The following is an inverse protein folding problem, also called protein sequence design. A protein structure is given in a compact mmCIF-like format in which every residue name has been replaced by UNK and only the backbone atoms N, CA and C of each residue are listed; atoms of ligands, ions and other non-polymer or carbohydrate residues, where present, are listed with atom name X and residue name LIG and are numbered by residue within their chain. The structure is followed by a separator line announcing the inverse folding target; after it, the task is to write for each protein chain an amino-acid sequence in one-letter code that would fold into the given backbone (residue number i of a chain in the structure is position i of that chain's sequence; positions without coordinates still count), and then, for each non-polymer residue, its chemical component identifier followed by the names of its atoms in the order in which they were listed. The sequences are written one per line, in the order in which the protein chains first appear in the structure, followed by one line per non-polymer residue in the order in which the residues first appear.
data_IF_429817568477
#
_entry.id   IF_429817568477
#
_cell.length_a   1.000
_cell.length_b   1.000
_cell.length_c   1.000
_cell.angle_alpha   90.00
_cell.angle_beta   90.00
_cell.angle_gamma   90.00
#
_symmetry.space_group_name_H-M   'P 1'
#
loop_
_entity.id
_entity.type
_entity.pdbx_description
1 polymer ?
#
# COMPACT_ATOMS: atom_id res chain seq x y z
N UNK A 1 -39.49 44.26 -0.99
CA UNK A 1 -39.75 44.89 -2.08
C UNK A 1 -38.60 44.41 -3.22
N UNK A 2 -39.27 43.48 -3.89
CA UNK A 2 -38.91 42.63 -5.07
C UNK A 2 -39.16 43.47 -6.31
N UNK A 3 -38.07 44.28 -6.61
CA UNK A 3 -37.99 45.25 -7.97
C UNK A 3 -38.61 44.57 -9.43
N UNK A 4 -39.99 44.39 -9.74
CA UNK A 4 -40.31 44.32 -11.25
C UNK A 4 -38.80 44.75 -12.75
N UNK A 5 -38.46 43.65 -12.59
CA UNK A 5 -37.79 43.92 -13.82
C UNK A 5 -38.94 43.29 -15.10
N UNK A 6 -39.11 43.91 -15.73
CA UNK A 6 -39.95 43.67 -17.26
C UNK A 6 -39.51 42.10 -17.64
N UNK A 7 -40.69 41.46 -17.33
CA UNK A 7 -40.63 40.15 -18.28
C UNK A 7 -41.52 39.57 -19.11
N UNK A 8 -41.63 39.60 -19.98
CA UNK A 8 -42.55 38.81 -20.72
C UNK A 8 -43.02 37.40 -20.03
N UNK A 9 -44.20 37.30 -20.01
CA UNK A 9 -44.77 36.36 -19.18
C UNK A 9 -44.19 35.00 -20.31
N UNK A 10 -44.00 35.06 -21.40
CA UNK A 10 -43.54 33.62 -22.23
C UNK A 10 -42.14 33.24 -22.04
N UNK A 11 -41.27 34.38 -21.60
CA UNK A 11 -39.82 34.06 -21.87
C UNK A 11 -39.71 32.88 -20.12
N UNK A 12 -40.29 34.06 -19.82
CA UNK A 12 -40.49 33.02 -17.84
C UNK A 12 -40.23 31.61 -17.98
N UNK A 13 -41.89 31.39 -18.87
CA UNK A 13 -42.02 29.95 -18.70
C UNK A 13 -41.26 29.37 -19.74
N UNK A 14 -40.29 29.27 -20.16
CA UNK A 14 -39.49 28.60 -21.19
C UNK A 14 -38.31 28.76 -20.45
N UNK A 15 -37.69 29.49 -20.08
CA UNK A 15 -36.48 29.83 -18.90
C UNK A 15 -36.63 28.45 -17.33
N UNK A 16 -37.99 28.62 -16.85
CA UNK A 16 -38.25 27.80 -16.26
C UNK A 16 -38.27 26.43 -16.66
N UNK A 17 -38.92 26.03 -17.63
CA UNK A 17 -38.93 24.79 -18.02
C UNK A 17 -37.65 24.19 -18.89
N UNK A 18 -36.47 24.95 -19.10
CA UNK A 18 -35.23 24.62 -19.58
C UNK A 18 -34.69 24.28 -18.36
N UNK A 19 -34.87 25.24 -16.89
CA UNK A 19 -34.22 25.24 -15.75
C UNK A 19 -34.22 23.98 -15.29
N UNK A 20 -35.64 23.22 -15.34
CA UNK A 20 -36.76 21.89 -15.12
C UNK A 20 -35.99 21.10 -15.39
N UNK A 21 -35.81 21.38 -16.83
CA UNK A 21 -34.94 20.05 -17.73
C UNK A 21 -33.34 20.03 -17.27
N UNK A 22 -32.61 20.88 -16.78
CA UNK A 22 -31.18 20.52 -16.29
C UNK A 22 -31.24 20.00 -14.46
N UNK A 23 -32.35 19.55 -13.90
CA UNK A 23 -32.62 19.39 -12.54
C UNK A 23 -32.63 17.69 -13.03
N UNK A 24 -31.75 17.14 -11.85
CA UNK A 24 -31.68 15.81 -11.74
C UNK A 24 -33.22 15.38 -11.54
N UNK A 25 -33.79 13.80 -12.15
CA UNK A 25 -34.90 13.53 -12.40
C UNK A 25 -35.70 13.08 -11.27
N UNK A 26 -34.77 12.52 -10.17
CA UNK A 26 -35.34 12.82 -8.63
C UNK A 26 -36.05 13.90 -8.04
N UNK A 27 -35.13 14.87 -8.50
CA UNK A 27 -35.59 16.75 -7.81
C UNK A 27 -36.68 16.86 -8.69
N UNK A 28 -36.95 16.51 -11.01
CA UNK A 28 -38.08 16.80 -11.35
C UNK A 28 -39.14 16.14 -11.04
N UNK A 29 -39.30 14.98 -10.38
CA UNK A 29 -40.19 14.35 -10.07
C UNK A 29 -41.46 15.12 -8.51
N UNK A 30 -40.01 15.30 -7.62
CA UNK A 30 -40.41 16.29 -6.58
C UNK A 30 -41.02 17.43 -6.96
N UNK A 31 -40.68 18.26 -8.28
CA UNK A 31 -41.51 19.59 -8.62
C UNK A 31 -42.78 19.12 -9.40
N UNK A 32 -42.81 18.07 -10.02
CA UNK A 32 -44.19 17.70 -10.99
C UNK A 32 -45.67 18.69 -10.58
N UNK A 33 -45.79 18.17 -9.19
CA UNK A 33 -47.28 18.61 -8.79
C UNK A 33 -46.83 20.55 -8.11
N UNK A 34 -45.86 21.11 -8.47
CA UNK A 34 -45.66 22.17 -7.88
C UNK A 34 -45.25 23.00 -9.08
N UNK A 35 -45.58 23.00 -10.55
CA UNK A 35 -44.79 23.08 -12.03
C UNK A 35 -46.16 24.57 -12.20
N UNK A 36 -46.61 24.50 -11.64
CA UNK A 36 -48.09 25.68 -11.68
C UNK A 36 -47.95 26.88 -10.69
N UNK A 37 -46.55 26.46 -9.88
CA UNK A 37 -46.32 27.85 -8.55
C UNK A 37 -45.76 28.76 -9.78
N UNK A 38 -45.20 30.36 -9.07
CA UNK A 38 -44.26 30.94 -9.56
C UNK A 38 -43.05 29.90 -10.05
N UNK A 39 -42.24 30.95 -10.55
CA UNK A 39 -40.56 29.88 -10.77
C UNK A 39 -39.65 30.44 -9.26
N UNK A 40 -39.97 31.39 -8.50
CA UNK A 40 -39.34 31.41 -7.68
C UNK A 40 -39.21 30.32 -6.22
N UNK A 41 -40.72 30.10 -6.26
CA UNK A 41 -40.85 28.82 -5.11
C UNK A 41 -40.63 27.79 -5.80
N UNK A 42 -40.66 27.29 -7.08
CA UNK A 42 -39.70 25.95 -7.87
C UNK A 42 -38.69 26.30 -7.68
N UNK A 43 -38.02 27.33 -7.62
CA UNK A 43 -35.97 27.26 -6.74
C UNK A 43 -35.92 27.04 -6.37
N UNK A 44 -36.75 27.38 -4.63
CA UNK A 44 -36.79 27.41 -3.41
C UNK A 44 -36.84 25.54 -3.40
N UNK A 45 -37.63 25.16 -3.64
CA UNK A 45 -38.42 23.76 -3.57
C UNK A 45 -36.85 22.94 -4.17
N UNK A 46 -36.65 23.08 -4.81
CA UNK A 46 -35.44 22.50 -5.98
C UNK A 46 -33.84 22.74 -5.17
N UNK A 47 -33.66 23.68 -4.40
CA UNK A 47 -32.71 24.14 -3.75
C UNK A 47 -32.54 23.44 -2.14
N UNK A 48 -33.88 23.54 -2.13
CA UNK A 48 -34.20 22.69 -0.58
C UNK A 48 -33.92 20.65 -0.45
N UNK A 49 -34.69 20.23 -2.48
CA UNK A 49 -34.35 19.17 -2.19
C UNK A 49 -33.56 18.75 -2.50
N UNK A 50 -32.55 19.31 -3.15
CA UNK A 50 -31.06 19.33 -3.42
C UNK A 50 -30.37 18.95 -1.90
N UNK A 51 -30.51 19.72 -0.78
CA UNK A 51 -29.72 19.40 0.35
C UNK A 51 -30.07 18.07 1.16
N UNK A 52 -30.99 17.37 0.94
CA UNK A 52 -31.54 15.92 1.40
C UNK A 52 -31.17 15.20 0.03
N UNK A 53 -30.49 15.26 -1.15
CA UNK A 53 -30.61 14.58 -2.15
C UNK A 53 -29.47 13.90 -1.80
N UNK A 54 -29.47 12.02 -1.37
CA UNK A 54 -28.93 11.01 -1.32
C UNK A 54 -27.70 10.73 -2.52
N UNK A 55 -26.49 10.65 -2.74
CA UNK A 55 -25.42 10.48 -3.80
C UNK A 55 -26.21 8.95 -4.55
N UNK A 56 -26.92 9.45 -5.41
CA UNK A 56 -26.95 7.57 -5.88
C UNK A 56 -25.62 6.99 -6.67
N UNK A 57 -25.09 6.17 -5.88
CA UNK A 57 -24.06 5.46 -5.89
C UNK A 57 -24.46 4.35 -6.87
N UNK A 58 -23.73 4.53 -8.15
CA UNK A 58 -23.86 3.38 -9.20
C UNK A 58 -23.37 1.88 -8.57
N UNK A 59 -23.79 0.96 -8.46
CA UNK A 59 -23.04 -0.28 -8.17
C UNK A 59 -21.72 -0.71 -9.03
N UNK A 60 -20.49 -0.51 -9.16
CA UNK A 60 -19.64 -0.38 -9.63
C UNK A 60 -19.56 -2.22 -9.66
N UNK A 61 -20.25 -2.33 -10.79
CA UNK A 61 -19.52 -4.39 -10.52
C UNK A 61 -18.21 -4.13 -10.85
N UNK A 62 -17.24 -4.86 -9.57
CA UNK A 62 -16.47 -4.49 -10.22
C UNK A 62 -15.81 -5.99 -11.27
N UNK A 63 -15.90 -5.25 -12.50
CA UNK A 63 -15.47 -5.77 -13.68
C UNK A 63 -13.75 -6.45 -13.79
N UNK A 64 -14.08 -7.42 -12.53
CA UNK A 64 -12.81 -8.13 -12.73
C UNK A 64 -12.33 -9.29 -13.89
N UNK A 65 -11.22 -8.80 -15.00
CA UNK A 65 -11.05 -9.28 -15.45
C UNK A 65 -10.14 -10.62 -15.16
N UNK A 66 -11.15 -11.61 -15.35
CA UNK A 66 -10.57 -12.93 -15.45
C UNK A 66 -9.08 -13.05 -15.73
N UNK A 67 -7.77 -13.04 -15.53
CA UNK A 67 -6.63 -12.97 -15.59
C UNK A 67 -6.10 -12.11 -14.61
N UNK A 68 -5.91 -12.35 -13.33
CA UNK A 68 -5.36 -13.55 -12.64
C UNK A 68 -5.12 -13.31 -10.88
N UNK A 69 -5.93 -14.25 -10.25
CA UNK A 69 -6.66 -14.46 -9.16
C UNK A 69 -5.01 -14.14 -8.35
N UNK A 70 -5.19 -13.11 -7.27
CA UNK A 70 -4.27 -12.88 -6.28
C UNK A 70 -3.16 -14.40 -5.73
N UNK A 71 -3.97 -15.07 -5.65
CA UNK A 71 -3.63 -16.52 -5.84
C UNK A 71 -2.52 -16.99 -6.69
N UNK A 72 -2.91 -16.94 -7.74
CA UNK A 72 -2.61 -17.41 -8.75
C UNK A 72 -0.83 -16.41 -9.26
N UNK A 73 -1.17 -15.12 -8.87
CA UNK A 73 -0.09 -14.42 -9.04
C UNK A 73 1.31 -14.76 -7.99
N UNK A 74 0.78 -14.91 -6.54
CA UNK A 74 1.38 -15.82 -5.17
C UNK A 74 1.62 -17.11 -5.43
N UNK A 75 1.36 -17.68 -6.38
CA UNK A 75 2.04 -19.42 -6.36
C UNK A 75 2.72 -19.10 -8.12
N UNK A 76 2.76 -18.15 -8.65
CA UNK A 76 3.79 -18.21 -9.47
C UNK A 76 5.24 -17.39 -9.11
N UNK A 77 4.88 -16.04 -7.79
CA UNK A 77 5.97 -15.62 -7.60
C UNK A 77 6.84 -16.52 -6.74
N UNK A 78 6.07 -17.56 -5.86
CA UNK A 78 6.88 -18.94 -5.06
C UNK A 78 7.34 -19.75 -5.80
N UNK A 79 7.10 -19.77 -7.28
CA UNK A 79 7.37 -20.59 -7.79
C UNK A 79 8.68 -20.17 -8.37
N UNK A 80 8.70 -19.01 -8.80
CA UNK A 80 10.47 -17.77 -9.62
C UNK A 80 11.19 -18.08 -8.26
N UNK A 81 10.84 -17.71 -6.88
CA UNK A 81 11.49 -17.86 -5.84
C UNK A 81 12.76 -19.13 -5.51
N UNK A 82 11.71 -20.28 -6.00
CA UNK A 82 12.28 -21.49 -6.10
C UNK A 82 13.34 -22.20 -6.99
N UNK A 83 13.08 -21.87 -8.29
CA UNK A 83 13.76 -21.67 -9.64
C UNK A 83 15.43 -20.72 -8.96
N UNK A 84 14.84 -19.45 -8.29
CA UNK A 84 16.06 -18.88 -8.24
C UNK A 84 16.88 -19.17 -6.98
N UNK A 85 16.66 -20.03 -6.33
CA UNK A 85 17.35 -20.87 -4.82
C UNK A 85 17.45 -22.05 -5.79
N UNK A 86 17.57 -22.72 -6.35
CA UNK A 86 17.91 -23.97 -7.04
C UNK A 86 19.07 -23.25 -8.16
N UNK A 87 18.93 -22.46 -8.72
CA UNK A 87 19.55 -22.30 -9.21
C UNK A 87 21.10 -21.60 -8.58
N UNK A 88 21.32 -21.18 -7.67
CA UNK A 88 22.48 -21.08 -6.69
C UNK A 88 22.97 -22.01 -6.04
N UNK A 89 22.05 -23.25 -5.94
CA UNK A 89 22.46 -23.98 -5.44
C UNK A 89 23.21 -24.96 -6.36
N UNK A 90 23.01 -25.04 -7.45
CA UNK A 90 24.04 -25.87 -8.81
C UNK A 90 25.20 -25.07 -8.69
N UNK A 91 24.81 -23.63 -9.08
CA UNK A 91 26.17 -23.22 -9.31
C UNK A 91 27.45 -23.37 -8.06
N UNK A 92 26.43 -23.35 -6.95
CA UNK A 92 27.39 -23.35 -5.61
C UNK A 92 28.25 -24.90 -5.35
N UNK A 93 27.49 -25.69 -6.22
CA UNK A 93 27.77 -27.18 -6.27
C UNK A 93 28.81 -27.64 -7.45
N UNK A 94 29.00 -26.93 -8.76
CA UNK A 94 29.94 -26.78 -9.65
C UNK A 94 31.27 -26.27 -9.09
N UNK A 95 31.91 -25.43 -8.01
CA UNK A 95 32.75 -24.72 -7.83
C UNK A 95 33.67 -26.00 -6.96
N UNK A 96 33.04 -26.85 -6.28
CA UNK A 96 33.49 -28.14 -5.27
C UNK A 96 34.81 -28.65 -6.02
N UNK A 97 35.27 -28.54 -7.64
CA UNK A 97 36.50 -29.03 -8.13
C UNK A 97 37.93 -28.42 -7.46
N UNK A 98 37.84 -30.14 -5.97
CA UNK A 98 39.11 -30.15 -5.45
C UNK A 98 39.51 -30.77 -3.96
N UNK A 99 40.02 -31.79 -4.43
CA UNK A 99 39.77 -32.91 -3.15
C UNK A 99 40.99 -32.56 -2.70
N UNK A 100 41.58 -31.64 -1.70
CA UNK A 100 42.64 -31.87 -0.93
C UNK A 100 42.67 -31.93 0.29
N UNK A 101 43.66 -33.14 0.32
CA UNK A 101 43.67 -33.29 1.39
C UNK A 101 44.61 -32.61 2.49
N UNK A 102 44.32 -31.73 3.19
CA UNK A 102 44.38 -30.85 4.37
C UNK A 102 44.35 -31.93 5.54
N UNK A 103 45.24 -32.60 6.13
CA UNK A 103 46.01 -32.85 7.10
C UNK A 103 45.66 -32.05 8.44
N UNK A 104 44.81 -30.83 8.30
CA UNK A 104 44.63 -30.15 9.20
C UNK A 104 43.98 -30.45 10.61
N UNK A 105 45.16 -30.98 11.51
CA UNK A 105 44.92 -31.39 13.42
C UNK A 105 43.78 -30.40 13.71
N UNK A 106 42.62 -30.76 13.67
CA UNK A 106 41.59 -30.11 14.13
C UNK A 106 41.70 -30.37 15.68
N UNK A 107 42.63 -29.85 16.42
CA UNK A 107 42.38 -30.26 17.86
C UNK A 107 40.98 -29.85 18.44
N UNK A 108 40.25 -30.61 19.09
CA UNK A 108 38.87 -30.15 19.11
C UNK A 108 38.75 -29.92 20.50
N UNK A 109 39.60 -28.61 20.69
CA UNK A 109 39.81 -28.12 22.15
C UNK A 109 37.95 -27.86 22.84
N UNK A 110 37.56 -28.44 24.29
CA UNK A 110 36.33 -28.07 24.41
C UNK A 110 36.10 -26.78 24.15
N UNK A 111 34.53 -26.30 23.40
CA UNK A 111 34.14 -25.20 24.12
C UNK A 111 33.93 -24.59 25.36
N UNK A 112 34.87 -24.52 26.23
CA UNK A 112 34.70 -23.68 27.13
C UNK A 112 34.60 -22.78 27.63
N UNK A 113 34.53 -22.06 26.26
CA UNK A 113 34.36 -20.77 25.54
C UNK A 113 32.91 -20.09 26.15
N UNK A 114 32.48 -20.59 27.17
CA UNK A 114 31.39 -19.58 27.52
C UNK A 114 31.49 -18.21 27.78
N UNK A 115 30.58 -17.71 26.71
CA UNK A 115 30.58 -15.68 26.88
C UNK A 115 32.11 -15.45 26.22
N UNK A 116 32.57 -15.49 25.52
CA UNK A 116 33.87 -14.94 24.54
C UNK A 116 33.41 -14.35 22.98
N UNK A 117 33.47 -13.29 22.68
CA UNK A 117 32.94 -12.62 21.49
C UNK A 117 33.36 -13.20 20.31
N UNK A 118 32.93 -12.83 19.35
CA UNK A 118 33.59 -13.40 18.22
C UNK A 118 35.12 -13.09 17.55
N UNK A 119 35.76 -12.13 18.11
CA UNK A 119 36.86 -11.71 17.85
C UNK A 119 37.56 -12.50 18.74
N UNK A 120 37.69 -12.82 20.26
CA UNK A 120 38.35 -13.16 21.18
C UNK A 120 38.47 -14.56 21.08
N UNK A 121 37.15 -15.40 20.01
CA UNK A 121 37.11 -16.44 19.72
C UNK A 121 37.98 -17.02 18.53
N UNK A 122 38.12 -15.92 17.80
CA UNK A 122 39.32 -16.21 16.77
C UNK A 122 40.43 -15.87 16.85
N UNK A 123 40.64 -14.82 17.37
CA UNK A 123 42.16 -13.74 17.70
C UNK A 123 42.83 -14.04 19.10
N UNK A 124 41.66 -14.44 20.16
CA UNK A 124 42.12 -14.59 21.46
C UNK A 124 42.94 -13.10 22.18
N UNK A 125 43.78 -13.17 22.85
CA UNK A 125 44.40 -11.92 23.14
C UNK A 125 44.72 -10.60 22.20
N UNK A 126 44.98 -10.79 20.99
CA UNK A 126 45.65 -9.89 19.83
C UNK A 126 44.01 -9.84 18.96
N UNK A 127 42.60 -9.53 19.67
CA UNK A 127 41.49 -8.87 19.00
C UNK A 127 41.88 -7.84 19.31
N UNK A 128 41.73 -6.98 18.51
CA UNK A 128 41.74 -5.92 18.01
C UNK A 128 40.22 -4.86 18.56
N UNK A 129 39.54 -5.54 18.47
CA UNK A 129 38.27 -5.59 18.79
C UNK A 129 37.20 -6.11 20.13
N UNK A 130 36.63 -6.06 21.02
CA UNK A 130 36.44 -6.40 21.89
C UNK A 130 34.29 -6.31 21.50
N UNK A 131 33.44 -6.57 21.85
CA UNK A 131 31.98 -6.83 21.68
C UNK A 131 31.31 -7.38 22.83
N UNK A 132 30.62 -6.34 23.87
CA UNK A 132 30.18 -7.15 24.92
C UNK A 132 28.50 -7.75 24.83
N UNK A 133 28.32 -8.59 25.63
CA UNK A 133 29.24 -9.10 26.50
C UNK A 133 29.93 -10.11 26.55
N UNK A 134 31.63 -9.65 26.75
CA UNK A 134 32.87 -10.62 27.08
C UNK A 134 33.11 -10.48 28.28
N UNK A 135 33.20 -12.13 28.12
CA UNK A 135 34.17 -12.78 29.44
C UNK A 135 35.34 -12.58 29.24
N UNK A 136 36.42 -11.76 28.63
CA UNK A 136 37.75 -11.93 27.98
C UNK A 136 38.14 -10.70 29.30
N UNK A 137 39.06 -11.49 30.28
CA UNK A 137 39.47 -10.75 31.28
C UNK A 137 41.01 -10.61 30.93
N UNK A 138 41.69 -10.19 29.63
CA UNK A 138 42.89 -9.46 28.91
C UNK A 138 42.74 -7.90 28.91
N UNK A 139 43.88 -7.02 29.59
CA UNK A 139 43.57 -6.20 29.56
C UNK A 139 43.47 -5.47 27.91
N UNK A 140 42.65 -4.58 27.14
CA UNK A 140 42.39 -3.19 26.26
C UNK A 140 43.79 -3.48 25.70
N UNK A 141 44.33 -3.72 24.11
CA UNK A 141 45.22 -3.05 23.72
C UNK A 141 45.12 -1.72 24.16
N UNK A 142 46.26 -0.97 24.84
CA UNK A 142 46.18 0.50 24.99
C UNK A 142 46.83 0.95 23.42
N UNK A 143 45.63 1.47 23.08
CA UNK A 143 45.80 2.70 21.72
C UNK A 143 46.49 3.43 21.98
N UNK A 144 47.06 2.99 20.73
CA UNK A 144 48.47 3.79 20.11
C UNK A 144 48.31 4.91 19.77
N UNK A 145 48.62 6.25 20.78
CA UNK A 145 49.56 7.99 19.43
C UNK A 145 50.20 7.54 20.71
#
# INVERSE_FOLDING_TARGET
MCNKTGNTPDDDAFFGELWLQKLPQDVQFLLAPAQDMPIECVTVMADHSMQYRQPSVAAVTPTVPSATSVDGLFQAFIEKLNGFNTDRNSRGAHFSGKPQSSNRRTSKLPNDSQKLCWYHARYGKDAAKCIHPCLWKGQPPSGKD
#
